data_IF_161408428827
#
_entry.id   IF_161408428827
#
_cell.length_a   1.000
_cell.length_b   1.000
_cell.length_c   1.000
_cell.angle_alpha   90.00
_cell.angle_beta   90.00
_cell.angle_gamma   90.00
#
_symmetry.space_group_name_H-M   'P 1'
#
loop_
_entity.id
_entity.type
_entity.pdbx_description
1 polymer ?
#
# COMPACT_ATOMS: atom_id res chain seq x y z
N UNK A 1 -20.07 7.39 38.45
CA UNK A 1 -20.39 5.81 37.74
C UNK A 1 -19.99 6.50 35.92
N UNK A 2 -18.75 6.98 35.79
CA UNK A 2 -18.44 7.90 34.81
C UNK A 2 -18.39 6.55 33.57
N UNK A 3 -19.00 6.89 32.50
CA UNK A 3 -19.43 6.02 31.06
C UNK A 3 -17.90 6.88 30.61
N UNK A 4 -17.10 5.61 30.66
CA UNK A 4 -15.93 5.70 29.77
C UNK A 4 -16.40 5.47 28.23
N UNK A 5 -16.74 7.22 27.39
CA UNK A 5 -16.63 7.33 26.01
C UNK A 5 -15.75 6.22 25.31
N UNK A 6 -16.05 5.37 24.93
CA UNK A 6 -14.87 4.73 23.64
C UNK A 6 -15.44 5.68 22.59
N UNK A 7 -14.50 6.81 22.41
CA UNK A 7 -14.83 7.19 20.70
C UNK A 7 -14.31 5.94 19.97
N UNK A 8 -15.24 5.62 19.40
CA UNK A 8 -14.94 4.72 18.15
C UNK A 8 -14.17 5.30 16.90
N UNK A 9 -12.95 4.97 16.85
CA UNK A 9 -12.27 5.46 15.61
C UNK A 9 -13.14 5.60 14.56
N UNK A 10 -13.37 6.84 14.04
CA UNK A 10 -14.28 7.49 12.82
C UNK A 10 -13.48 6.26 11.48
N UNK A 11 -14.50 6.43 10.72
CA UNK A 11 -14.32 6.22 9.11
C UNK A 11 -13.26 6.94 8.42
N UNK A 12 -13.08 8.23 8.50
CA UNK A 12 -12.31 9.09 8.44
C UNK A 12 -10.80 8.72 8.97
N UNK A 13 -10.93 8.46 9.95
CA UNK A 13 -9.66 7.93 10.92
C UNK A 13 -9.03 7.12 10.00
N UNK A 14 -9.37 5.83 9.33
CA UNK A 14 -9.40 4.57 9.30
C UNK A 14 -8.71 4.54 7.42
N UNK A 15 -9.83 5.29 6.84
CA UNK A 15 -9.61 6.09 5.82
C UNK A 15 -8.07 6.60 6.05
N UNK A 16 -7.97 7.84 6.58
CA UNK A 16 -5.93 8.34 6.27
C UNK A 16 -5.04 7.00 7.07
N UNK A 17 -5.70 6.33 7.77
CA UNK A 17 -4.78 5.41 8.16
C UNK A 17 -4.27 4.32 7.14
N UNK A 18 -5.12 4.35 5.84
CA UNK A 18 -5.12 3.16 4.61
C UNK A 18 -3.73 4.07 3.98
N UNK A 19 -4.09 5.85 3.70
CA UNK A 19 -2.96 6.09 2.72
C UNK A 19 -1.99 6.18 3.52
N UNK A 20 -1.85 6.80 4.84
CA UNK A 20 -0.88 7.03 5.69
C UNK A 20 -0.02 5.45 5.32
N UNK A 21 -0.55 4.69 5.83
CA UNK A 21 -0.24 3.10 6.14
C UNK A 21 0.26 2.79 5.05
N UNK A 22 0.15 2.61 3.73
CA UNK A 22 0.75 2.78 2.21
C UNK A 22 2.11 3.57 2.29
N UNK A 23 1.67 4.71 2.38
CA UNK A 23 2.88 5.27 1.71
C UNK A 23 4.37 5.57 3.04
N UNK A 24 3.51 5.23 4.40
CA UNK A 24 5.12 5.15 5.48
C UNK A 24 5.57 3.77 5.13
N UNK A 25 4.84 2.70 4.65
CA UNK A 25 5.52 1.43 4.58
C UNK A 25 6.26 0.74 3.30
N UNK A 26 6.07 1.59 2.19
CA UNK A 26 6.30 1.62 0.87
C UNK A 26 7.87 2.69 1.30
N UNK A 27 7.68 4.28 2.20
CA UNK A 27 9.42 5.07 2.19
C UNK A 27 10.13 3.90 3.14
N UNK A 28 9.28 3.20 4.05
CA UNK A 28 10.39 2.79 5.03
C UNK A 28 10.90 1.76 4.58
N UNK A 29 9.97 0.74 4.03
CA UNK A 29 10.75 -0.56 3.03
C UNK A 29 12.16 -0.09 1.93
N UNK A 30 11.60 0.96 1.35
CA UNK A 30 12.64 1.22 0.20
C UNK A 30 14.23 1.91 0.51
N UNK A 31 14.02 2.33 1.90
CA UNK A 31 15.61 2.56 2.49
C UNK A 31 16.62 0.67 2.44
N UNK A 32 16.34 -0.46 2.11
CA UNK A 32 16.51 -1.52 2.56
C UNK A 32 16.16 -2.86 0.88
N UNK A 33 15.13 -2.29 0.44
CA UNK A 33 14.71 -2.69 -0.69
C UNK A 33 16.20 -3.97 -1.44
N UNK A 34 15.44 -4.82 -1.99
CA UNK A 34 16.44 -6.36 -2.31
C UNK A 34 17.59 -6.20 -1.25
N UNK A 35 17.21 -5.67 -0.07
CA UNK A 35 18.49 -6.57 0.47
C UNK A 35 18.29 -7.94 1.32
N UNK A 36 19.00 -8.21 1.85
CA UNK A 36 19.08 -9.77 3.13
C UNK A 36 18.61 -9.73 3.90
N UNK A 37 18.29 -10.59 4.95
CA UNK A 37 18.16 -10.14 6.23
C UNK A 37 19.07 -10.03 7.21
N UNK A 38 20.20 -10.75 6.64
CA UNK A 38 21.47 -10.39 8.08
C UNK A 38 22.06 -9.30 7.30
N UNK A 39 21.94 -8.37 6.01
CA UNK A 39 22.37 -7.07 5.61
C UNK A 39 21.53 -6.32 6.75
N UNK A 40 20.34 -6.34 6.33
CA UNK A 40 19.22 -5.38 7.09
C UNK A 40 19.45 -5.39 8.80
N UNK A 41 19.88 -6.74 8.95
CA UNK A 41 19.97 -6.97 10.53
C UNK A 41 21.42 -6.37 11.14
N UNK A 42 22.85 -6.13 9.87
CA UNK A 42 23.78 -5.56 10.24
C UNK A 42 24.12 -3.81 10.12
N UNK A 43 23.24 -3.60 9.24
CA UNK A 43 22.97 -1.82 9.32
C UNK A 43 21.63 -1.23 9.75
N UNK A 44 21.09 -2.08 10.32
CA UNK A 44 19.66 -1.83 11.57
C UNK A 44 19.49 -2.67 12.83
N UNK A 45 20.21 -2.71 13.24
CA UNK A 45 20.27 -3.77 14.61
C UNK A 45 19.10 -3.73 15.23
N UNK A 46 18.09 -2.53 15.54
CA UNK A 46 17.30 -2.45 16.04
C UNK A 46 15.81 -2.51 15.26
N UNK A 47 16.13 -2.89 13.49
CA UNK A 47 15.37 -2.96 12.70
C UNK A 47 15.09 -1.37 12.00
N UNK A 48 14.69 -1.30 10.75
CA UNK A 48 14.11 0.00 10.02
C UNK A 48 13.24 0.78 10.70
N UNK A 49 13.34 1.80 11.61
CA UNK A 49 12.31 2.67 12.17
C UNK A 49 12.55 4.14 12.33
N UNK A 50 13.03 4.41 11.10
CA UNK A 50 12.71 6.13 10.93
C UNK A 50 13.03 6.03 9.61
N UNK A 51 12.12 7.24 8.85
CA UNK A 51 12.02 7.48 7.61
C UNK A 51 13.30 8.55 7.69
N UNK A 52 13.96 7.81 6.71
CA UNK A 52 15.27 9.13 6.46
C UNK A 52 15.67 9.08 4.84
N UNK A 53 16.32 9.92 4.85
CA UNK A 53 16.73 10.07 2.91
C UNK A 53 18.02 8.56 3.00
N UNK A 54 17.66 7.98 1.50
CA UNK A 54 18.72 6.91 1.34
C UNK A 54 18.46 5.49 0.65
N UNK A 55 18.74 4.62 0.95
CA UNK A 55 17.97 3.67 -0.28
C UNK A 55 19.18 3.56 -1.74
N UNK A 56 18.60 1.95 -2.21
CA UNK A 56 19.13 1.71 -3.54
C UNK A 56 19.18 3.01 -3.96
N UNK A 57 17.86 3.73 -3.86
CA UNK A 57 17.53 5.01 -5.35
C UNK A 57 18.03 6.22 -4.46
N UNK A 58 18.16 6.17 -3.15
CA UNK A 58 18.86 7.46 -2.83
C UNK A 58 17.82 8.25 -2.51
N UNK A 59 16.30 7.89 -2.04
CA UNK A 59 14.92 8.63 -1.81
C UNK A 59 15.21 9.90 -0.86
N UNK A 60 14.55 11.01 -1.04
CA UNK A 60 13.80 11.73 0.31
C UNK A 60 13.33 11.23 1.39
N UNK A 61 13.62 11.23 2.95
CA UNK A 61 12.65 10.91 3.85
C UNK A 61 11.31 10.97 3.31
N UNK A 62 10.38 10.04 3.22
CA UNK A 62 9.01 9.79 3.24
C UNK A 62 8.75 10.12 1.59
N UNK A 63 9.76 9.80 0.81
CA UNK A 63 9.42 10.13 -0.54
C UNK A 63 8.80 8.41 -1.30
N UNK A 64 7.84 8.33 -1.96
CA UNK A 64 7.23 7.21 -2.03
C UNK A 64 7.84 6.63 -3.64
N UNK A 65 7.78 4.79 -3.56
CA UNK A 65 8.42 4.67 -5.25
C UNK A 65 6.72 4.50 -6.00
N UNK A 66 6.98 3.27 -7.14
CA UNK A 66 6.19 3.57 -8.01
C UNK A 66 4.78 2.53 -6.87
N UNK A 67 4.70 2.00 -6.20
CA UNK A 67 3.74 1.48 -4.66
C UNK A 67 2.67 2.37 -4.96
N UNK A 68 3.31 3.78 -4.01
CA UNK A 68 2.20 4.70 -3.52
C UNK A 68 1.93 5.86 -4.83
N UNK A 69 3.02 6.10 -5.45
CA UNK A 69 2.81 7.17 -6.73
C UNK A 69 1.42 6.22 -7.62
N UNK A 70 1.52 5.20 -7.85
CA UNK A 70 0.45 4.33 -8.53
C UNK A 70 -0.71 4.37 -7.67
N UNK A 71 -0.64 4.38 -6.59
CA UNK A 71 -1.76 4.11 -5.33
C UNK A 71 -2.19 5.64 -5.26
N UNK A 72 -1.45 6.43 -5.36
CA UNK A 72 -2.29 8.41 -5.55
C UNK A 72 -2.78 8.34 -6.92
N UNK A 73 -1.62 7.96 -7.72
CA UNK A 73 -2.45 7.91 -8.99
C UNK A 73 -4.08 7.77 -9.19
N UNK A 74 -4.39 6.19 -8.64
CA UNK A 74 -5.47 5.61 -8.59
C UNK A 74 -6.49 6.48 -7.58
N UNK A 75 -6.21 7.00 -6.38
CA UNK A 75 -6.81 8.24 -6.22
C UNK A 75 -7.50 9.39 -6.22
N UNK A 76 -6.43 10.03 -6.96
CA UNK A 76 -6.80 11.27 -7.50
C UNK A 76 -7.26 10.84 -8.54
N UNK A 77 -7.81 9.68 -9.45
CA UNK A 77 -8.89 9.30 -10.57
C UNK A 77 -9.93 9.30 -10.03
N UNK A 78 -10.08 8.29 -8.76
CA UNK A 78 -11.11 8.05 -8.53
C UNK A 78 -12.16 9.41 -7.80
N UNK A 79 -11.33 10.07 -7.16
CA UNK A 79 -11.79 11.65 -6.57
C UNK A 79 -12.49 11.88 -7.58
N UNK A 80 -11.41 12.23 -8.44
CA UNK A 80 -12.17 13.52 -10.22
C UNK A 80 -12.97 12.57 -11.10
N UNK A 81 -13.64 11.38 -11.11
CA UNK A 81 -14.25 10.59 -11.86
C UNK A 81 -14.65 9.83 -11.78
N UNK A 82 -14.84 9.43 -10.09
CA UNK A 82 -15.72 8.25 -9.83
C UNK A 82 -14.88 6.97 -10.14
N UNK A 83 -14.99 5.59 -10.06
CA UNK A 83 -14.71 4.51 -11.22
C UNK A 83 -14.90 4.28 -12.38
N UNK A 84 -13.94 5.08 -13.40
CA UNK A 84 -13.81 5.08 -14.54
C UNK A 84 -12.38 4.41 -14.97
N UNK A 85 -12.61 3.29 -15.57
CA UNK A 85 -11.51 2.36 -15.76
C UNK A 85 -10.77 2.65 -16.78
N UNK A 86 -11.25 3.49 -18.06
CA UNK A 86 -10.28 3.95 -19.25
C UNK A 86 -10.28 5.39 -18.50
N UNK A 87 -10.38 6.12 -17.64
CA UNK A 87 -9.27 7.07 -16.74
C UNK A 87 -8.19 6.39 -16.15
N UNK A 88 -8.49 5.60 -15.21
CA UNK A 88 -7.46 4.88 -14.66
C UNK A 88 -6.53 4.34 -15.19
N UNK A 89 -6.54 3.81 -15.97
CA UNK A 89 -5.94 3.00 -17.34
C UNK A 89 -4.53 4.38 -17.75
N UNK A 90 -5.50 5.37 -18.42
CA UNK A 90 -4.79 6.62 -18.75
C UNK A 90 -4.25 7.58 -17.52
N UNK A 91 -4.45 7.27 -16.27
CA UNK A 91 -3.23 7.53 -15.05
C UNK A 91 -2.34 6.95 -15.12
N UNK A 92 -2.47 5.65 -14.98
CA UNK A 92 -1.44 4.93 -15.13
C UNK A 92 -0.21 5.19 -16.16
N UNK A 93 -0.96 4.92 -17.62
CA UNK A 93 0.07 5.53 -18.33
C UNK A 93 0.91 6.11 -18.37
N UNK A 94 -0.14 7.41 -18.21
CA UNK A 94 0.82 8.89 -17.98
C UNK A 94 1.62 9.25 -16.86
N UNK A 95 1.80 8.48 -15.52
CA UNK A 95 2.41 7.93 -14.49
C UNK A 95 3.82 7.58 -14.59
N UNK A 96 3.16 6.23 -16.28
CA UNK A 96 4.89 5.30 -16.65
C UNK A 96 5.61 6.47 -17.66
N UNK A 97 4.77 7.26 -18.03
CA UNK A 97 5.35 7.97 -19.01
C UNK A 97 5.83 9.68 -18.58
N UNK A 98 6.26 9.34 -16.92
CA UNK A 98 6.85 10.34 -16.37
C UNK A 98 8.17 9.89 -15.96
N UNK A 99 8.96 8.48 -16.44
CA UNK A 99 10.14 8.10 -16.57
C UNK A 99 10.19 8.36 -14.70
N UNK A 100 9.37 7.41 -14.17
CA UNK A 100 9.67 7.21 -12.47
C UNK A 100 11.24 6.16 -12.59
N UNK A 101 11.46 6.50 -11.39
CA UNK A 101 12.76 5.68 -11.23
C UNK A 101 12.89 4.56 -10.83
N UNK A 102 11.50 4.14 -10.60
CA UNK A 102 11.78 2.37 -10.26
C UNK A 102 10.11 2.16 -11.04
N UNK A 103 10.08 0.44 -11.74
CA UNK A 103 8.93 0.47 -11.94
C UNK A 103 8.61 -1.01 -12.48
N UNK A 104 7.89 -2.05 -11.91
CA UNK A 104 7.67 -2.90 -11.93
C UNK A 104 7.82 -4.12 -13.53
N UNK A 105 8.73 -4.76 -13.64
CA UNK A 105 8.83 -5.20 -15.18
C UNK A 105 7.10 -5.73 -15.96
N UNK A 106 6.37 -6.18 -14.60
CA UNK A 106 4.75 -6.35 -15.46
C UNK A 106 3.90 -5.56 -15.42
N UNK A 107 4.21 -3.94 -14.62
CA UNK A 107 3.71 -3.05 -15.05
C UNK A 107 4.52 -2.22 -16.58
N UNK A 108 5.54 -1.81 -16.50
CA UNK A 108 5.94 -1.78 -17.53
C UNK A 108 5.98 -2.54 -18.52
N UNK A 109 5.48 -3.88 -18.86
CA UNK A 109 5.26 -3.88 -20.25
C UNK A 109 3.64 -4.35 -20.67
N UNK A 110 3.27 -3.72 -19.60
CA UNK A 110 1.74 -3.94 -19.93
C UNK A 110 1.54 -2.71 -20.48
N UNK A 111 1.73 -1.26 -19.53
CA UNK A 111 1.33 0.56 -19.78
C UNK A 111 2.15 0.51 -20.81
N UNK A 112 3.60 0.46 -21.07
CA UNK A 112 4.52 1.04 -21.64
C UNK A 112 4.51 0.33 -23.27
N UNK A 113 4.62 -1.49 -23.35
CA UNK A 113 4.35 -1.76 -24.35
C UNK A 113 3.30 -2.56 -24.67
N UNK A 114 2.45 -2.76 -23.96
CA UNK A 114 0.92 -3.48 -24.15
C UNK A 114 1.25 -4.75 -24.16
N UNK A 115 2.16 -5.13 -23.53
CA UNK A 115 2.48 -6.73 -23.54
C UNK A 115 1.75 -7.30 -22.13
N UNK A 116 0.90 -8.32 -22.51
CA UNK A 116 0.65 -9.10 -21.18
C UNK A 116 1.02 -9.95 -20.93
N UNK A 117 1.60 -10.48 -19.64
CA UNK A 117 1.81 -11.78 -19.14
C UNK A 117 0.76 -12.66 -18.54
N UNK A 118 0.01 -13.98 -18.87
CA UNK A 118 -1.13 -14.40 -18.11
C UNK A 118 0.00 -15.31 -17.06
N UNK A 119 1.09 -15.81 -16.62
CA UNK A 119 1.88 -15.91 -15.57
C UNK A 119 2.65 -15.49 -14.56
N UNK A 120 2.93 -13.92 -14.92
CA UNK A 120 2.66 -13.12 -13.92
C UNK A 120 2.13 -12.92 -12.98
N UNK A 121 2.61 -13.92 -11.55
CA UNK A 121 2.13 -13.69 -10.61
C UNK A 121 2.89 -12.50 -9.52
N UNK A 122 3.12 -11.38 -10.54
CA UNK A 122 3.78 -10.27 -9.57
C UNK A 122 2.64 -9.06 -8.55
N UNK A 123 3.27 -8.33 -7.75
CA UNK A 123 2.28 -7.87 -6.84
C UNK A 123 2.08 -6.57 -7.09
N UNK A 124 2.88 -6.04 -8.50
CA UNK A 124 2.60 -4.07 -8.77
C UNK A 124 0.88 -3.78 -8.98
N UNK A 125 -0.34 -5.23 -8.55
CA UNK A 125 -1.43 -4.32 -9.35
C UNK A 125 -1.66 -4.49 -7.49
N UNK A 126 -1.78 -5.64 -6.69
CA UNK A 126 -1.79 -5.68 -5.10
C UNK A 126 -1.39 -3.93 -4.63
N UNK A 127 0.00 -3.92 -5.02
CA UNK A 127 0.45 -2.39 -3.89
C UNK A 127 -0.34 -1.12 -4.33
N UNK A 128 -0.92 -1.10 -5.13
CA UNK A 128 -1.49 0.12 -5.61
C UNK A 128 -3.39 -0.14 -5.08
N UNK A 129 -3.78 -1.14 -5.06
CA UNK A 129 -4.94 -1.23 -4.77
C UNK A 129 -5.46 -0.59 -3.75
N UNK A 130 -4.97 -0.72 -2.68
CA UNK A 130 -5.13 0.44 -1.21
C UNK A 130 -6.43 1.51 -1.45
N UNK A 131 -6.53 2.64 -2.08
CA UNK A 131 -7.41 3.92 -2.27
C UNK A 131 -8.84 2.75 -2.69
N UNK A 132 -8.68 1.81 -3.34
CA UNK A 132 -10.27 1.41 -4.06
C UNK A 132 -10.74 0.66 -2.74
N UNK A 133 -10.10 0.30 -1.91
CA UNK A 133 -10.76 -0.10 -0.47
C UNK A 133 -11.54 1.08 0.53
N UNK A 134 -10.60 2.35 0.13
CA UNK A 134 -11.37 3.63 0.94
C UNK A 134 -12.62 4.19 0.07
N UNK A 135 -12.20 4.55 -1.53
CA UNK A 135 -13.65 4.81 -2.52
C UNK A 135 -14.70 3.76 -2.42
N UNK A 136 -14.31 2.21 -1.81
CA UNK A 136 -15.76 1.41 -1.62
C UNK A 136 -16.43 1.31 0.04
N UNK A 137 -15.64 1.99 0.75
CA UNK A 137 -16.00 2.15 2.03
C UNK A 137 -17.51 2.10 2.22
N UNK A 138 -18.26 2.19 1.94
CA UNK A 138 -19.95 2.40 1.71
C UNK A 138 -20.55 1.36 0.56
N UNK A 139 -19.42 0.70 -0.18
CA UNK A 139 -20.23 -0.81 -1.09
C UNK A 139 -18.64 -1.57 -1.26
N UNK A 140 -18.77 -2.04 -0.08
CA UNK A 140 -17.29 -2.93 0.11
C UNK A 140 -17.27 -4.41 -1.62
N UNK A 141 -18.56 -4.48 -1.68
CA UNK A 141 -18.79 -5.88 -3.00
C UNK A 141 -18.26 -5.16 -4.15
N UNK A 142 -18.70 -3.87 -4.30
CA UNK A 142 -17.97 -2.76 -5.34
C UNK A 142 -16.72 -2.98 -5.56
N UNK A 143 -16.04 -2.80 -4.41
CA UNK A 143 -14.68 -3.18 -4.23
C UNK A 143 -14.17 -3.92 -5.09
N UNK A 144 -14.60 -5.60 -4.53
CA UNK A 144 -14.03 -6.76 -5.58
C UNK A 144 -14.10 -6.81 -6.87
N UNK A 145 -15.01 -6.18 -7.35
CA UNK A 145 -15.10 -5.94 -8.73
C UNK A 145 -14.53 -5.14 -9.29
N UNK A 146 -14.38 -4.13 -8.90
CA UNK A 146 -13.43 -2.89 -9.21
C UNK A 146 -11.69 -2.78 -9.49
N UNK A 147 -11.82 -3.93 -8.21
CA UNK A 147 -10.11 -4.16 -7.70
C UNK A 147 -9.65 -5.21 -8.97
N UNK A 148 -10.38 -6.40 -9.23
CA UNK A 148 -10.33 -7.29 -10.57
C UNK A 148 -10.37 -6.38 -11.67
N UNK A 149 -11.02 -5.69 -11.91
CA UNK A 149 -10.80 -4.29 -13.12
C UNK A 149 -9.51 -3.89 -13.46
N UNK A 150 -9.39 -3.06 -12.40
CA UNK A 150 -7.89 -2.79 -11.98
C UNK A 150 -6.93 -3.35 -12.31
N UNK A 151 -6.54 -4.58 -11.17
CA UNK A 151 -5.94 -6.01 -11.67
C UNK A 151 -5.43 -5.94 -13.03
N UNK A 152 -6.39 -6.37 -13.93
CA UNK A 152 -6.57 -6.50 -15.21
C UNK A 152 -5.59 -5.62 -16.23
N UNK A 153 -6.17 -4.18 -15.78
CA UNK A 153 -4.68 -3.14 -16.83
C UNK A 153 -3.32 -4.23 -16.88
N UNK A 154 -2.92 -4.35 -16.19
CA UNK A 154 -1.42 -4.84 -15.84
C UNK A 154 -0.84 -6.38 -15.62
N UNK A 155 -1.61 -7.13 -14.46
CA UNK A 155 -1.78 -8.50 -13.96
C UNK A 155 -2.90 -8.93 -14.23
N UNK A 156 -3.14 -9.68 -15.92
CA UNK A 156 -4.16 -10.80 -16.06
C UNK A 156 -3.90 -11.95 -15.77
N UNK A 157 -3.19 -12.42 -14.46
CA UNK A 157 -3.12 -13.80 -13.85
C UNK A 157 -4.43 -13.52 -12.87
N UNK A 158 -5.53 -14.78 -13.05
CA UNK A 158 -6.64 -14.94 -12.06
C UNK A 158 -5.94 -14.89 -10.68
N UNK A 159 -4.89 -15.44 -9.70
CA UNK A 159 -4.57 -14.81 -8.52
C UNK A 159 -4.14 -13.73 -7.95
N UNK A 160 -3.19 -12.86 -9.46
CA UNK A 160 -3.29 -11.40 -8.78
C UNK A 160 -4.95 -10.82 -9.02
N UNK A 161 -5.69 -11.17 -9.58
CA UNK A 161 -6.98 -10.99 -9.46
C UNK A 161 -7.92 -10.71 -8.42
N UNK A 162 -7.61 -12.17 -7.60
CA UNK A 162 -8.19 -12.49 -6.34
C UNK A 162 -7.97 -12.05 -5.40
N UNK A 163 -6.36 -12.08 -5.34
CA UNK A 163 -6.27 -10.94 -4.01
C UNK A 163 -5.94 -9.94 -3.78
N UNK A 164 -6.50 -9.16 -5.11
CA UNK A 164 -6.60 -7.54 -5.19
C UNK A 164 -7.79 -7.59 -4.55
N UNK A 165 -9.27 -8.50 -4.99
CA UNK A 165 -10.28 -8.07 -4.65
C UNK A 165 -10.71 -8.42 -3.46
N UNK A 166 -10.18 -9.51 -2.80
CA UNK A 166 -9.90 -10.19 -1.39
C UNK A 166 -9.42 -8.70 -0.41
N UNK A 167 -8.31 -8.08 -0.99
CA UNK A 167 -7.54 -6.98 -0.15
C UNK A 167 -7.88 -6.00 -0.39
N UNK A 168 -9.08 -5.31 -1.50
CA UNK A 168 -9.52 -4.33 -1.61
C UNK A 168 -11.00 -4.57 -0.49
N UNK A 169 -11.51 -5.22 -0.52
CA UNK A 169 -12.13 -5.46 0.18
C UNK A 169 -12.50 -5.51 1.42
N UNK A 170 -11.18 -6.25 2.07
CA UNK A 170 -10.77 -6.25 3.40
C UNK A 170 -11.15 -4.96 3.91
N UNK A 171 -10.36 -3.92 3.25
CA UNK A 171 -9.96 -2.66 3.57
C UNK A 171 -11.18 -1.81 3.72
N UNK A 172 -12.28 -1.87 2.75
CA UNK A 172 -13.33 -1.89 2.60
C UNK A 172 -14.46 -1.31 3.92
N UNK A 173 -14.23 -3.23 4.10
CA UNK A 173 -14.72 -3.39 5.03
C UNK A 173 -14.64 -2.98 6.52
N UNK A 174 -12.89 -2.89 6.54
CA UNK A 174 -12.15 -1.84 7.63
C UNK A 174 -12.67 -0.60 7.80
N UNK A 175 -12.57 -0.04 6.72
CA UNK A 175 -12.93 1.33 6.96
C UNK A 175 -14.49 1.57 7.14
N UNK A 176 -15.47 0.95 6.32
CA UNK A 176 -16.68 1.22 6.36
C UNK A 176 -17.52 0.90 7.27
N UNK A 177 -17.02 -0.38 7.57
CA UNK A 177 -18.23 -1.00 9.16
C UNK A 177 -16.86 -1.29 10.02
N UNK A 178 -15.88 -0.51 10.62
CA UNK A 178 -15.54 0.10 11.70
C UNK A 178 -15.10 -1.48 12.27
N UNK A 179 -14.55 -2.31 10.91
CA UNK A 179 -13.70 -3.89 11.67
C UNK A 179 -12.32 -3.96 12.49
N UNK A 180 -12.54 -4.22 13.74
CA UNK A 180 -11.07 -5.23 14.16
C UNK A 180 -9.95 -5.81 13.74
N UNK A 181 -8.94 -6.37 13.84
CA UNK A 181 -8.25 -6.77 13.66
C UNK A 181 -8.72 -8.21 13.89
N UNK A 182 -9.43 -9.09 14.40
CA UNK A 182 -10.14 -10.53 14.66
C UNK A 182 -11.22 -10.14 13.36
N UNK A 183 -11.91 -9.27 13.11
CA UNK A 183 -12.78 -9.40 12.37
C UNK A 183 -12.26 -9.70 10.96
N UNK A 184 -11.03 -8.12 10.44
CA UNK A 184 -10.43 -8.38 9.03
C UNK A 184 -10.08 -9.83 9.03
N UNK A 185 -9.29 -10.12 9.94
CA UNK A 185 -8.84 -11.96 9.59
C UNK A 185 -9.57 -13.03 9.08
N UNK A 186 -11.12 -12.75 9.80
CA UNK A 186 -12.09 -13.57 9.91
C UNK A 186 -12.82 -13.41 8.55
N UNK A 187 -12.02 -12.87 7.59
CA UNK A 187 -12.56 -12.95 6.26
C UNK A 187 -11.58 -13.85 4.86
N UNK A 188 -10.85 -14.52 5.69
CA UNK A 188 -9.76 -15.41 5.00
C UNK A 188 -9.86 -16.56 5.73
N UNK A 189 -9.23 -17.40 4.96
CA UNK A 189 -9.11 -18.54 5.61
C UNK A 189 -7.86 -18.77 6.51
N UNK A 190 -7.60 -19.35 7.76
CA UNK A 190 -6.36 -19.18 8.17
C UNK A 190 -5.08 -20.27 7.53
N UNK A 191 -5.08 -20.25 6.60
CA UNK A 191 -4.09 -20.66 5.74
C UNK A 191 -3.11 -19.52 4.74
N UNK A 192 -3.94 -18.51 4.50
CA UNK A 192 -4.30 -17.35 3.94
C UNK A 192 -3.41 -16.50 5.32
N UNK A 193 -3.57 -16.52 6.74
CA UNK A 193 -2.70 -16.03 7.51
C UNK A 193 -1.39 -16.47 7.71
N UNK A 194 -0.90 -17.63 7.37
CA UNK A 194 0.43 -18.10 7.73
C UNK A 194 1.55 -17.29 7.47
N UNK A 195 2.78 -17.00 8.08
CA UNK A 195 3.82 -16.78 7.74
C UNK A 195 4.20 -17.51 6.25
N UNK A 196 4.54 -16.32 4.90
CA UNK A 196 5.32 -16.96 4.28
C UNK A 196 6.48 -17.60 4.25
N UNK A 197 6.64 -18.87 3.72
CA UNK A 197 8.23 -19.47 4.60
C UNK A 197 9.33 -18.80 2.99
N UNK A 198 9.28 -18.27 2.72
CA UNK A 198 10.43 -17.50 1.53
C UNK A 198 10.45 -16.19 1.10
N UNK A 199 10.77 -15.41 1.35
CA UNK A 199 10.51 -13.98 1.31
C UNK A 199 11.32 -13.11 -0.12
N UNK A 200 12.79 -14.33 -0.23
CA UNK A 200 13.19 -14.01 -1.04
C UNK A 200 13.39 -14.54 -2.50
N UNK A 201 12.92 -15.75 -2.66
CA UNK A 201 12.85 -16.63 -4.31
C UNK A 201 11.99 -15.48 -5.00
N UNK A 202 10.66 -15.45 -4.48
CA UNK A 202 9.84 -15.25 -5.33
C UNK A 202 9.12 -13.84 -4.60
N UNK A 203 10.47 -12.98 -4.23
CA UNK A 203 9.62 -11.45 -3.38
C UNK A 203 8.97 -10.84 -4.23
N UNK A 204 8.86 -10.30 -5.44
CA UNK A 204 7.54 -9.49 -5.71
C UNK A 204 6.46 -10.42 -6.18
N UNK A 205 6.38 -11.14 -5.98
CA UNK A 205 5.21 -11.75 -5.96
C UNK A 205 3.77 -11.68 -4.87
N UNK A 206 2.41 -11.94 -5.63
CA UNK A 206 1.40 -11.65 -4.40
C UNK A 206 1.46 -12.45 -3.01
N UNK A 207 1.52 -13.67 -3.18
CA UNK A 207 2.25 -14.86 -2.44
C UNK A 207 2.73 -14.75 -1.31
N UNK A 208 3.68 -13.79 -1.77
CA UNK A 208 4.69 -13.18 -0.47
C UNK A 208 3.80 -11.72 0.31
N UNK A 209 3.40 -10.79 -0.64
CA UNK A 209 2.90 -10.06 0.14
C UNK A 209 1.59 -9.96 0.82
N UNK A 210 0.74 -10.12 0.52
CA UNK A 210 -0.79 -10.38 0.95
C UNK A 210 -0.60 -11.39 2.10
N UNK A 211 -0.29 -12.98 2.34
CA UNK A 211 -0.34 -13.47 3.47
C UNK A 211 0.97 -12.93 4.18
N UNK A 212 1.63 -12.10 4.08
CA UNK A 212 2.43 -11.28 5.36
C UNK A 212 1.66 -10.08 5.72
N UNK A 213 0.77 -9.75 4.74
CA UNK A 213 0.16 -8.42 5.40
C UNK A 213 -1.09 -8.95 6.42
N UNK A 214 -1.55 -10.14 6.18
CA UNK A 214 -2.85 -11.07 7.03
C UNK A 214 -1.71 -11.23 8.61
N UNK A 215 -0.52 -11.98 7.99
CA UNK A 215 0.12 -12.20 9.44
C UNK A 215 0.98 -11.45 10.37
N UNK A 216 1.02 -10.52 10.00
CA UNK A 216 1.21 -9.82 10.35
C UNK A 216 -0.07 -8.96 11.37
N UNK A 217 -0.71 -8.51 10.47
CA UNK A 217 -2.21 -7.87 11.27
C UNK A 217 -2.37 -9.14 12.30
N UNK A 218 -2.14 -10.06 11.96
CA UNK A 218 -2.63 -11.33 13.29
C UNK A 218 -1.72 -11.03 14.46
N UNK A 219 -0.13 -11.05 13.95
CA UNK A 219 1.06 -11.40 14.97
C UNK A 219 0.93 -10.04 15.93
N UNK A 220 1.83 -9.30 15.11
CA UNK A 220 2.40 -7.85 15.49
C UNK A 220 1.48 -7.56 16.48
N UNK A 221 2.35 -6.41 17.72
CA UNK A 221 1.29 -6.15 18.88
C UNK A 221 0.80 -4.48 18.31
N UNK A 222 1.58 -3.53 17.56
CA UNK A 222 1.21 -2.61 16.65
C UNK A 222 1.89 -2.73 15.38
N UNK A 223 1.22 -0.91 14.95
CA UNK A 223 1.55 -0.63 13.59
C UNK A 223 3.29 -1.04 12.96
N UNK A 224 3.49 0.04 13.98
CA UNK A 224 5.11 0.31 14.20
C UNK A 224 5.88 -1.02 14.04
N UNK A 225 5.47 -2.17 14.92
CA UNK A 225 6.13 -3.37 14.83
C UNK A 225 6.30 -4.52 13.62
N UNK A 226 4.42 -3.88 13.21
CA UNK A 226 4.18 -5.05 11.90
C UNK A 226 5.21 -4.63 10.92
N UNK A 227 5.46 -3.17 10.16
CA UNK A 227 6.13 -2.89 9.21
C UNK A 227 7.59 -2.83 9.41
N UNK A 228 8.35 -2.88 11.07
CA UNK A 228 9.65 -3.42 11.36
C UNK A 228 9.74 -4.79 10.87
N UNK A 229 9.11 -6.00 11.54
CA UNK A 229 9.41 -6.96 10.77
C UNK A 229 9.08 -7.53 10.21
N UNK A 230 7.93 -7.17 8.89
CA UNK A 230 8.21 -6.92 7.86
C UNK A 230 9.29 -6.28 6.59
N UNK A 231 9.92 -5.60 6.74
CA UNK A 231 11.08 -4.98 6.53
C UNK A 231 12.25 -5.91 6.70
N UNK A 232 12.25 -6.33 7.98
CA UNK A 232 13.54 -7.09 8.06
C UNK A 232 13.68 -8.74 7.35
N UNK A 233 12.46 -9.29 7.00
CA UNK A 233 12.94 -10.18 6.20
C UNK A 233 13.09 -10.26 5.20
N UNK A 234 13.64 -8.76 4.44
CA UNK A 234 14.20 -8.83 3.45
C UNK A 234 13.65 -8.40 2.05
N UNK A 235 14.55 -8.86 0.60
CA UNK A 235 13.63 -8.87 -0.52
C UNK A 235 12.94 -7.49 -1.02
N UNK A 236 11.61 -7.56 -1.25
CA UNK A 236 10.63 -6.58 -2.21
C UNK A 236 10.15 -5.69 -0.92
N UNK A 237 10.90 -5.16 0.42
CA UNK A 237 10.43 -4.62 1.46
C UNK A 237 9.30 -3.38 1.53
N UNK A 238 9.54 -3.04 0.36
CA UNK A 238 8.90 -1.37 0.63
C UNK A 238 7.39 -1.65 -0.27
N UNK A 239 7.39 -2.94 -1.19
CA UNK A 239 5.98 -3.39 -1.59
C UNK A 239 5.49 -4.14 -0.82
N UNK A 240 6.21 -4.76 -0.02
CA UNK A 240 5.87 -5.91 1.39
C UNK A 240 4.88 -5.08 2.28
N UNK A 241 5.95 -3.76 2.86
CA UNK A 241 5.48 -3.16 3.94
C UNK A 241 4.64 -2.25 3.46
N UNK A 242 4.35 -1.58 2.06
CA UNK A 242 3.18 -0.51 1.86
C UNK A 242 1.47 -1.56 1.78
N UNK A 243 1.59 -2.80 1.24
CA UNK A 243 0.62 -3.56 1.42
C UNK A 243 0.08 -3.65 2.98
N UNK A 244 1.30 -4.50 3.66
CA UNK A 244 0.96 -4.52 5.27
C UNK A 244 0.47 -3.08 5.70
N UNK A 245 1.27 -1.69 5.30
CA UNK A 245 0.62 -0.84 6.15
C UNK A 245 -0.65 -0.04 5.79
N UNK A 246 -0.87 -0.57 4.25
CA UNK A 246 -2.05 0.02 4.18
C UNK A 246 -3.46 -0.73 4.71
N UNK A 247 -3.08 -2.29 4.89
CA UNK A 247 -4.28 -2.55 5.39
C UNK A 247 -4.33 -2.93 7.37
N UNK A 248 -3.08 -2.43 7.72
CA UNK A 248 -2.93 -2.44 9.32
C UNK A 248 -3.64 -0.68 9.72
N UNK A 249 -3.50 -0.37 9.25
CA UNK A 249 -3.69 1.35 9.13
C UNK A 249 -5.23 1.20 8.56
N UNK A 250 -5.96 0.51 7.80
CA UNK A 250 -7.29 0.53 8.06
C UNK A 250 -7.90 -0.08 9.14
N UNK A 251 -7.35 -0.86 10.00
CA UNK A 251 -7.52 -1.17 11.39
C UNK A 251 -7.51 0.00 12.54
N UNK A 252 -6.22 0.23 12.61
CA UNK A 252 -5.34 1.20 13.65
C UNK A 252 -6.33 2.57 13.55
N UNK A 253 -6.44 2.88 12.39
CA UNK A 253 -7.01 4.18 11.73
C UNK A 253 -5.23 5.02 11.75
N UNK A 254 -5.34 6.80 11.12
CA UNK A 254 -4.09 7.15 11.18
C UNK A 254 -3.61 8.03 12.77
N UNK A 255 -5.02 7.52 13.44
CA UNK A 255 -4.48 8.00 15.23
C UNK A 255 -3.44 6.95 15.85
N UNK A 256 -3.54 5.35 14.90
CA UNK A 256 -2.42 4.37 15.76
C UNK A 256 -1.12 4.47 14.70
N UNK A 257 -0.95 5.62 14.13
CA UNK A 257 0.04 5.09 13.27
C UNK A 257 1.30 6.70 13.84
N UNK A 258 2.34 6.23 14.15
CA UNK A 258 3.51 6.85 14.72
C UNK A 258 3.49 8.71 14.14
N UNK A 259 2.83 9.53 15.08
CA UNK A 259 3.35 11.18 14.61
C UNK A 259 4.22 11.23 13.67
N UNK A 260 5.04 10.62 14.26
CA UNK A 260 7.01 11.60 13.56
C UNK A 260 6.90 10.89 11.93
N UNK A 261 6.62 9.21 12.00
CA UNK A 261 6.29 9.29 10.44
C UNK A 261 5.15 10.06 9.73
N UNK A 262 4.64 10.04 10.19
CA UNK A 262 3.34 10.95 9.58
C UNK A 262 3.85 12.33 9.04
N UNK A 263 4.42 12.96 10.05
CA UNK A 263 4.98 14.39 9.46
C UNK A 263 6.00 14.50 9.12
N UNK A 264 6.74 13.25 8.78
CA UNK A 264 7.66 13.27 7.73
C UNK A 264 7.41 13.18 6.62
N UNK A 265 5.82 12.52 5.84
CA UNK A 265 5.26 11.81 4.70
C UNK A 265 4.47 13.07 4.05
N UNK A 266 3.73 14.35 5.75
CA UNK A 266 3.13 15.30 5.17
C UNK A 266 4.28 16.74 4.92
N UNK A 267 5.71 16.39 4.74
CA UNK A 267 6.40 17.50 4.32
C UNK A 267 7.49 16.86 3.03
N UNK A 268 6.99 16.14 2.40
CA UNK A 268 7.99 15.19 1.80
C UNK A 268 7.40 16.03 0.41
N UNK A 269 8.68 17.21 -0.16
CA UNK A 269 8.13 17.07 -1.28
C UNK A 269 9.42 17.15 -2.43
N UNK A 270 9.60 15.87 -2.93
CA UNK A 270 10.81 15.35 -3.99
C UNK A 270 10.55 16.69 -5.91
N UNK A 271 11.15 17.28 -5.40
CA UNK A 271 11.05 18.49 -6.09
C UNK A 271 12.00 18.63 -6.81
N UNK A 272 12.86 19.63 -7.89
CA UNK A 272 13.82 20.03 -8.79
C UNK A 272 15.23 19.69 -7.98
N UNK A 273 15.03 20.30 -6.90
CA UNK A 273 16.38 20.03 -5.65
C UNK A 273 16.71 18.91 -5.35
N UNK A 274 15.22 17.86 -5.68
CA UNK A 274 16.38 16.22 -5.41
C UNK A 274 16.80 15.49 -5.72
N UNK A 275 17.55 14.31 -5.35
CA UNK A 275 18.00 13.19 -6.18
C UNK A 275 17.14 12.54 -7.33
N UNK A 276 15.72 12.34 -6.85
CA UNK A 276 14.88 11.92 -7.33
C UNK A 276 13.54 12.56 -7.57
N UNK A 277 13.91 13.79 -8.66
CA UNK A 277 12.57 14.59 -8.26
C UNK A 277 11.02 13.57 -9.63
N UNK A 278 9.74 14.36 -8.39
CA UNK A 278 8.85 13.33 -9.11
C UNK A 278 7.88 14.70 -9.41
N UNK A 279 6.78 14.51 -10.29
CA UNK A 279 5.68 15.25 -10.60
C UNK A 279 5.25 15.47 -9.14
N UNK A 280 4.54 16.94 -8.68
CA UNK A 280 3.68 16.90 -7.79
C UNK A 280 2.57 16.69 -7.53
N UNK A 281 1.74 15.96 -8.32
CA UNK A 281 0.61 14.63 -8.45
C UNK A 281 0.48 14.14 -8.18
N UNK A 282 2.41 13.20 -7.39
CA UNK A 282 2.92 12.14 -6.69
C UNK A 282 3.12 12.43 -5.49
N UNK A 283 3.47 14.37 -5.32
CA UNK A 283 3.90 13.72 -3.83
C UNK A 283 2.41 13.42 -2.45
N UNK A 284 2.63 12.64 -1.57
CA UNK A 284 1.76 12.41 -0.66
C UNK A 284 1.57 13.50 0.45
N UNK A 285 1.65 14.80 0.13
CA UNK A 285 1.40 15.64 1.16
C UNK A 285 -0.04 16.33 1.48
N UNK A 286 -0.64 15.83 0.71
CA UNK A 286 -2.31 15.95 0.86
C UNK A 286 -3.29 14.92 1.27
N UNK A 287 -2.47 13.46 1.59
CA UNK A 287 -3.30 11.93 2.65
C UNK A 287 -4.35 12.73 2.92
N UNK A 288 -4.54 13.19 3.87
CA UNK A 288 -5.69 13.01 4.71
C UNK A 288 -7.39 13.72 3.96
N UNK A 289 -6.89 15.14 3.17
CA UNK A 289 -8.06 15.67 2.16
C UNK A 289 -7.95 14.51 0.90
N UNK A 290 -7.07 13.51 0.79
CA UNK A 290 -7.44 12.91 -0.54
C UNK A 290 -8.29 11.56 0.49
N UNK A 291 -7.84 11.31 1.24
CA UNK A 291 -8.86 10.23 2.17
C UNK A 291 -10.42 10.70 2.53
N UNK A 292 -10.54 11.96 2.83
CA UNK A 292 -11.96 12.71 2.89
C UNK A 292 -12.45 12.66 1.96
N UNK A 293 -11.67 12.56 0.42
CA UNK A 293 -12.90 12.85 -0.58
C UNK A 293 -13.14 11.81 -1.46
N UNK A 294 -12.08 10.75 -1.51
CA UNK A 294 -12.26 9.33 -1.39
C UNK A 294 -14.01 8.36 -0.73
N UNK A 295 -14.02 8.86 0.55
CA UNK A 295 -15.02 8.79 0.90
C UNK A 295 -16.13 9.31 1.40
N UNK A 296 -16.05 10.55 0.39
CA UNK A 296 -17.37 11.73 -0.09
C UNK A 296 -17.69 11.49 -1.31
N UNK A 297 -17.00 10.78 -2.04
CA UNK A 297 -17.88 10.14 -3.17
C UNK A 297 -19.28 9.34 -3.07
N UNK A 298 -20.27 9.39 -3.50
CA UNK A 298 -21.48 8.23 -3.60
C UNK A 298 -21.80 8.53 -5.21
#
# INVERSE_FOLDING_TARGET
MGLLHWNSMSMTDRAQGVLYGQVIGDSLGSLVEFASPDAIAADYPGGVRELADGGPFRLSAGQPTDDSEMALALARTLVTHGFDIDAIAAAYRRWAESNPFDIGNTCADALLRGVMNPQSQANGALMRISPMGVFCAHDPDAARDYARQDARLTHINETCQDLNAAYAYAIARAVGEGLGREAVLGLFDSDDVAEPDDYLTHMGWVRVAFPNALYQLATAPDFAEALVATIAHGGDTDTNAAICGALFGAVVGASGIPKRWRDVVDRCRPGPSTLRPRPAEYWPTDLPGLADRLLAWR
#
